data_IF_843828119873
#
_entry.id   IF_843828119873
#
_cell.length_a   1.000
_cell.length_b   1.000
_cell.length_c   1.000
_cell.angle_alpha   90.00
_cell.angle_beta   90.00
_cell.angle_gamma   90.00
#
_symmetry.space_group_name_H-M   'P 1'
#
loop_
_entity.id
_entity.type
_entity.pdbx_description
1 polymer ?
#
# COMPACT_ATOMS: atom_id res chain seq x y z
N UNK A 1 -5.83 -31.91 -26.95
CA UNK A 1 -6.16 -31.97 -25.50
C UNK A 1 -4.46 -31.20 -25.22
N UNK A 2 -3.58 -31.94 -25.66
CA UNK A 2 -2.13 -31.06 -25.54
C UNK A 2 -1.98 -29.22 -25.39
N UNK A 3 -2.52 -28.65 -26.65
CA UNK A 3 -2.94 -27.47 -26.84
C UNK A 3 -3.68 -26.63 -25.44
N UNK A 4 -4.80 -27.49 -25.26
CA UNK A 4 -5.67 -27.01 -23.75
C UNK A 4 -5.09 -26.85 -22.71
N UNK A 5 -4.14 -27.60 -22.52
CA UNK A 5 -3.22 -28.02 -21.06
C UNK A 5 -2.33 -26.58 -21.02
N UNK A 6 -1.62 -26.43 -22.63
CA UNK A 6 -0.16 -25.90 -22.93
C UNK A 6 -1.01 -24.37 -22.31
N UNK A 7 -2.10 -23.89 -22.72
CA UNK A 7 -2.22 -22.68 -22.53
C UNK A 7 -2.78 -22.21 -21.83
N UNK A 8 -3.42 -23.05 -20.65
CA UNK A 8 -4.00 -23.32 -19.13
C UNK A 8 -2.54 -22.64 -18.52
N UNK A 9 -1.23 -24.02 -18.22
CA UNK A 9 -0.08 -23.85 -17.55
C UNK A 9 0.32 -22.13 -18.15
N UNK A 10 0.48 -22.09 -19.20
CA UNK A 10 0.61 -20.42 -19.64
C UNK A 10 -0.20 -19.08 -19.13
N UNK A 11 -1.49 -19.77 -18.93
CA UNK A 11 -2.10 -18.63 -18.23
C UNK A 11 -1.87 -18.81 -16.48
N UNK A 12 -1.95 -19.92 -16.05
CA UNK A 12 -1.27 -20.25 -14.72
C UNK A 12 0.17 -19.98 -14.42
N UNK A 13 0.82 -19.78 -15.48
CA UNK A 13 2.66 -18.98 -15.18
C UNK A 13 2.27 -17.77 -15.08
N UNK A 14 1.09 -16.63 -15.83
CA UNK A 14 1.00 -15.44 -16.35
C UNK A 14 -0.36 -15.01 -15.55
N UNK A 15 -0.79 -15.50 -14.71
CA UNK A 15 -1.32 -15.24 -13.49
C UNK A 15 -0.98 -16.15 -11.67
N UNK A 16 0.06 -15.12 -11.36
CA UNK A 16 -0.49 -13.86 -10.51
C UNK A 16 0.96 -13.21 -9.90
N UNK A 17 1.19 -11.76 -10.46
CA UNK A 17 2.19 -11.34 -9.65
C UNK A 17 1.33 -10.09 -8.91
N UNK A 18 0.02 -10.37 -8.32
CA UNK A 18 -0.80 -9.60 -7.51
C UNK A 18 0.00 -8.97 -6.22
N UNK A 19 1.39 -9.41 -6.05
CA UNK A 19 2.40 -8.23 -5.11
C UNK A 19 2.74 -6.91 -6.25
N UNK A 20 2.34 -5.98 -5.63
CA UNK A 20 2.85 -4.50 -5.99
C UNK A 20 4.48 -4.56 -6.28
N UNK A 21 4.89 -4.84 -8.06
CA UNK A 21 5.92 -4.27 -8.09
C UNK A 21 6.57 -3.35 -7.85
N UNK A 22 7.75 -2.83 -7.25
CA UNK A 22 8.10 -1.81 -6.72
C UNK A 22 8.41 -0.69 -8.36
N UNK A 23 7.87 0.28 -8.10
CA UNK A 23 7.86 1.26 -9.69
C UNK A 23 8.79 2.62 -8.79
N UNK A 24 8.90 2.26 -7.89
CA UNK A 24 9.84 3.62 -7.04
C UNK A 24 10.50 3.33 -5.80
N UNK A 25 11.75 3.59 -5.35
CA UNK A 25 12.46 3.68 -4.08
C UNK A 25 11.51 4.04 -2.88
N UNK A 26 11.19 3.37 -2.03
CA UNK A 26 10.75 3.73 -0.88
C UNK A 26 9.95 2.69 0.29
N UNK A 27 9.48 3.13 1.47
CA UNK A 27 9.23 2.23 2.12
C UNK A 27 7.56 2.45 2.45
N UNK A 28 6.91 1.42 2.06
CA UNK A 28 5.40 1.14 1.47
C UNK A 28 4.86 0.48 3.07
N UNK A 29 3.35 0.64 2.95
CA UNK A 29 2.71 -0.56 3.91
C UNK A 29 2.36 -1.58 3.32
N UNK A 30 2.26 -2.80 3.89
CA UNK A 30 1.70 -4.04 2.71
C UNK A 30 0.19 -3.85 2.96
N UNK A 31 -0.07 -3.89 1.34
CA UNK A 31 -1.69 -4.18 1.62
C UNK A 31 -2.42 -5.47 1.69
N UNK A 32 -3.22 -4.88 2.59
CA UNK A 32 -4.57 -6.37 2.68
C UNK A 32 -3.77 -6.96 4.10
N UNK A 33 -2.69 -6.10 4.85
CA UNK A 33 -2.37 -6.59 6.43
C UNK A 33 -3.30 -5.81 7.26
N UNK A 34 -4.57 -6.51 7.97
CA UNK A 34 -5.23 -6.29 8.87
C UNK A 34 -4.67 -5.73 10.00
N UNK A 35 -3.31 -6.34 10.43
CA UNK A 35 -2.38 -5.56 11.69
C UNK A 35 -2.17 -4.57 11.42
N UNK A 36 -1.63 -3.96 10.11
CA UNK A 36 -0.83 -2.68 10.00
C UNK A 36 0.69 -2.85 10.15
N UNK A 37 0.74 -4.22 10.57
CA UNK A 37 2.57 -4.45 11.21
C UNK A 37 3.41 -4.55 9.88
N UNK A 38 3.16 -5.41 8.67
CA UNK A 38 3.71 -5.23 7.75
C UNK A 38 3.92 -4.43 6.72
N UNK A 39 5.12 -4.15 6.41
CA UNK A 39 5.55 -3.09 5.43
C UNK A 39 6.76 -3.77 4.07
N UNK A 40 6.59 -2.93 3.09
CA UNK A 40 7.66 -3.39 2.36
C UNK A 40 8.70 -2.25 1.83
N UNK A 41 10.47 -2.77 2.13
CA UNK A 41 11.05 -1.31 1.14
C UNK A 41 11.14 -2.17 -0.30
N UNK A 42 10.86 -0.66 -1.34
CA UNK A 42 11.42 -0.83 -2.75
C UNK A 42 12.75 -0.29 -2.40
N UNK A 43 14.08 -0.91 -2.90
CA UNK A 43 15.32 -0.55 -2.87
C UNK A 43 15.52 -0.71 -4.51
N UNK A 44 15.90 0.44 -5.81
CA UNK A 44 16.63 0.20 -6.64
C UNK A 44 18.35 -0.31 -6.70
N UNK A 45 18.03 -1.08 -7.35
CA UNK A 45 19.11 -2.19 -7.50
C UNK A 45 19.83 -1.90 -9.10
N UNK A 46 21.37 -1.16 -8.34
CA UNK A 46 22.65 -1.06 -10.08
C UNK A 46 21.27 -0.21 -11.29
N UNK A 47 20.49 0.86 -10.51
CA UNK A 47 19.90 1.32 -11.46
C UNK A 47 18.91 0.46 -12.52
N UNK A 48 18.75 -0.69 -11.94
CA UNK A 48 17.83 -1.22 -13.37
C UNK A 48 16.51 -1.70 -12.97
N UNK A 49 16.41 -2.23 -11.53
CA UNK A 49 15.59 -2.83 -11.25
C UNK A 49 15.19 -2.58 -9.45
N UNK A 50 14.07 -3.03 -9.20
CA UNK A 50 13.66 -2.96 -8.14
C UNK A 50 13.31 -3.98 -6.98
N UNK A 51 14.25 -4.08 -6.11
CA UNK A 51 13.90 -5.41 -5.10
C UNK A 51 12.94 -4.80 -3.62
N UNK A 52 11.70 -5.51 -3.59
CA UNK A 52 11.10 -5.59 -2.49
C UNK A 52 11.57 -6.40 -1.31
N UNK A 53 11.50 -5.75 -0.24
CA UNK A 53 12.10 -6.71 1.11
C UNK A 53 10.85 -6.03 2.12
N UNK A 54 9.88 -7.44 2.32
CA UNK A 54 9.35 -7.24 3.22
C UNK A 54 9.70 -7.32 4.76
N UNK A 55 9.06 -6.40 5.63
CA UNK A 55 9.42 -6.37 7.12
C UNK A 55 8.12 -6.51 7.77
N UNK A 56 8.36 -6.57 9.26
CA UNK A 56 7.66 -6.32 10.27
C UNK A 56 7.77 -5.23 11.92
N UNK A 57 6.79 -4.29 11.96
CA UNK A 57 6.89 -3.93 13.00
C UNK A 57 7.37 -4.63 14.19
N UNK A 58 8.00 -3.90 15.66
CA UNK A 58 7.79 -4.39 16.58
C UNK A 58 6.44 -4.86 17.35
N UNK A 59 6.57 -5.31 18.69
CA UNK A 59 5.50 -6.14 18.93
C UNK A 59 3.68 -4.99 19.23
N UNK A 60 3.97 -4.03 19.48
CA UNK A 60 3.04 -2.84 19.92
C UNK A 60 3.39 -1.66 19.00
N UNK A 61 4.14 -1.98 17.57
CA UNK A 61 3.93 -1.01 16.59
C UNK A 61 3.32 -1.58 15.63
N UNK A 62 2.87 0.00 14.69
CA UNK A 62 2.16 -0.15 13.40
C UNK A 62 3.15 0.55 12.27
N UNK A 63 3.17 0.07 11.43
CA UNK A 63 3.61 0.86 10.25
C UNK A 63 2.24 1.89 9.85
N UNK A 64 3.81 3.40 10.02
CA UNK A 64 2.68 4.59 9.45
C UNK A 64 3.43 4.68 8.25
N UNK A 65 1.96 4.94 7.39
CA UNK A 65 1.87 5.02 6.01
C UNK A 65 2.84 6.86 5.43
N UNK A 66 1.81 7.73 6.68
CA UNK A 66 1.81 8.85 6.17
C UNK A 66 3.38 9.67 6.69
N UNK A 67 4.04 8.41 7.90
CA UNK A 67 5.45 9.07 8.41
C UNK A 67 6.34 8.09 7.95
N UNK A 68 6.49 6.83 7.09
CA UNK A 68 6.76 5.88 6.46
C UNK A 68 7.80 4.78 7.73
N UNK A 69 7.29 5.07 9.17
CA UNK A 69 7.86 4.42 10.26
C UNK A 69 6.59 4.11 10.80
N UNK A 70 7.45 2.74 11.81
CA UNK A 70 6.87 2.10 12.81
C UNK A 70 6.39 2.67 14.22
N UNK A 71 5.02 2.72 14.45
CA UNK A 71 4.80 3.91 15.59
C UNK A 71 4.09 3.49 16.09
N UNK A 72 3.83 3.68 17.64
CA UNK A 72 3.30 3.26 19.06
C UNK A 72 1.66 3.73 18.87
N UNK A 73 1.45 4.86 17.85
CA UNK A 73 0.31 5.40 17.98
C UNK A 73 -0.15 5.79 16.66
N UNK A 74 0.23 5.03 15.31
CA UNK A 74 -0.17 4.81 14.09
C UNK A 74 -1.41 4.28 14.09
N UNK A 75 -2.67 4.77 13.49
CA UNK A 75 -3.61 4.52 13.45
C UNK A 75 -3.71 3.74 12.05
N UNK A 76 -4.31 2.29 11.99
CA UNK A 76 -3.98 1.18 10.74
C UNK A 76 -5.45 1.49 9.86
N UNK A 77 -4.98 1.92 8.60
CA UNK A 77 -5.84 2.27 7.64
C UNK A 77 -6.42 1.40 7.00
N UNK A 78 -5.96 0.36 6.82
CA UNK A 78 -6.44 -0.89 5.84
C UNK A 78 -7.50 -1.59 5.67
N UNK A 79 -8.69 -1.64 6.25
CA UNK A 79 -9.97 -1.36 5.85
C UNK A 79 -10.48 0.36 5.79
N UNK A 80 -10.14 1.02 5.49
CA UNK A 80 -10.89 2.46 5.15
C UNK A 80 -11.40 2.32 4.16
N UNK A 81 -11.18 1.61 3.14
CA UNK A 81 -11.54 1.76 1.57
C UNK A 81 -12.65 0.74 1.14
N UNK A 82 -13.14 -0.02 2.80
CA UNK A 82 -14.00 -1.03 2.41
C UNK A 82 -14.74 -0.76 2.44
N UNK A 83 -15.70 -0.74 1.04
CA UNK A 83 -17.06 -0.26 0.57
C UNK A 83 -17.16 1.44 0.39
N UNK A 84 -15.98 1.67 0.27
CA UNK A 84 -15.97 3.30 -0.21
C UNK A 84 -16.15 3.52 -2.01
N UNK A 85 -16.91 4.31 -2.27
CA UNK A 85 -16.56 4.48 -3.79
C UNK A 85 -15.40 4.26 -4.68
N UNK A 86 -15.06 4.12 -5.71
CA UNK A 86 -13.68 3.80 -6.65
C UNK A 86 -13.42 5.21 -6.24
N UNK A 87 -11.69 5.66 -6.10
CA UNK A 87 -11.50 6.74 -6.19
C UNK A 87 -11.86 7.78 -4.56
N UNK A 88 -12.39 7.31 -3.95
CA UNK A 88 -12.94 7.92 -2.74
C UNK A 88 -11.27 8.68 -2.14
N UNK A 89 -12.33 9.92 -1.67
CA UNK A 89 -10.78 10.44 -0.90
C UNK A 89 -10.91 10.92 0.45
N UNK A 90 -10.27 10.25 1.65
CA UNK A 90 -10.81 10.07 2.97
C UNK A 90 -9.85 10.79 3.50
N UNK A 91 -10.43 11.41 4.71
CA UNK A 91 -9.23 11.86 5.85
C UNK A 91 -7.87 11.34 6.61
N UNK A 92 -7.24 11.75 6.52
CA UNK A 92 -5.54 10.89 6.98
C UNK A 92 -5.71 10.72 8.32
N UNK A 93 -5.93 9.67 9.24
CA UNK A 93 -6.34 9.51 10.27
C UNK A 93 -4.76 10.28 10.83
N UNK A 94 -3.48 9.73 10.53
CA UNK A 94 -2.55 9.65 10.88
C UNK A 94 -1.64 10.85 10.34
N UNK A 95 -2.21 11.82 10.16
CA UNK A 95 -1.56 12.88 9.64
C UNK A 95 -1.21 14.06 10.56
N UNK A 96 0.27 14.10 10.43
CA UNK A 96 0.72 15.19 11.48
C UNK A 96 0.18 16.09 12.12
N UNK A 97 -0.85 17.19 11.09
CA UNK A 97 -1.56 18.86 11.80
C UNK A 97 -2.78 18.07 11.41
N UNK A 98 -3.75 18.29 12.53
CA UNK A 98 -4.99 17.78 12.46
C UNK A 98 -5.89 19.00 12.30
N UNK A 99 -5.21 19.85 12.39
CA UNK A 99 -5.83 21.22 11.99
C UNK A 99 -5.69 21.75 10.58
N UNK A 100 -4.57 21.01 9.87
CA UNK A 100 -4.50 21.69 8.23
C UNK A 100 -3.98 20.06 7.93
N UNK A 101 -4.60 19.08 7.78
CA UNK A 101 -4.00 17.82 7.24
C UNK A 101 -3.00 17.91 6.12
N UNK A 102 -1.72 17.59 6.03
CA UNK A 102 -0.83 17.50 4.87
C UNK A 102 -0.88 16.49 4.28
N UNK A 103 -2.56 15.59 4.19
CA UNK A 103 -2.24 14.40 3.33
C UNK A 103 -3.70 13.59 3.67
N UNK A 104 -3.94 12.89 2.54
CA UNK A 104 -5.29 12.13 2.78
C UNK A 104 -4.66 10.90 1.79
N UNK A 105 -6.26 10.12 1.97
CA UNK A 105 -6.00 8.82 2.13
C UNK A 105 -6.78 8.86 0.85
N UNK A 106 -6.11 8.52 -0.56
CA UNK A 106 -6.85 7.80 -1.80
C UNK A 106 -7.02 6.37 -1.60
N UNK A 107 -8.24 6.15 -1.91
CA UNK A 107 -9.10 4.48 -2.24
C UNK A 107 -8.40 4.27 -3.75
N UNK A 108 -7.78 3.59 -4.07
CA UNK A 108 -7.25 2.70 -5.18
C UNK A 108 -7.73 1.58 -5.72
N UNK A 109 -7.81 1.13 -6.64
CA UNK A 109 -8.71 0.43 -7.36
C UNK A 109 -10.52 0.49 -7.90
N UNK A 110 -10.83 -0.22 -8.41
CA UNK A 110 -11.67 -0.69 -8.39
C UNK A 110 -13.06 -2.29 -7.87
N UNK A 111 -12.25 -3.14 -7.60
CA UNK A 111 -13.49 -3.88 -7.14
C UNK A 111 -12.56 -4.73 -5.70
N UNK A 112 -11.14 -3.85 -5.62
CA UNK A 112 -10.59 -4.58 -4.32
C UNK A 112 -9.51 -3.30 -3.97
N UNK A 113 -10.26 -2.49 -3.37
CA UNK A 113 -10.10 -0.90 -3.31
C UNK A 113 -8.97 -0.94 -2.09
N UNK A 114 -8.05 -0.13 -2.06
CA UNK A 114 -6.93 -0.14 -0.81
C UNK A 114 -6.56 1.04 -0.81
N UNK A 115 -6.12 1.59 0.89
CA UNK A 115 -5.49 3.06 1.25
C UNK A 115 -4.67 3.31 0.74
N UNK A 116 -3.83 4.38 -0.18
CA UNK A 116 -2.79 4.72 -0.23
C UNK A 116 -2.61 6.72 0.41
N UNK A 117 -1.78 6.97 0.74
CA UNK A 117 -1.71 8.39 1.25
C UNK A 117 -1.05 8.93 0.36
N UNK A 118 -1.99 10.19 0.03
CA UNK A 118 -1.47 11.51 -0.97
C UNK A 118 -1.00 12.43 -0.48
N UNK A 119 -0.49 13.61 -1.00
CA UNK A 119 -0.23 14.56 -0.76
C UNK A 119 -1.10 16.26 -1.03
N UNK A 120 -1.51 16.70 0.16
CA UNK A 120 -2.73 18.14 -0.28
C UNK A 120 -1.69 19.03 -1.40
N UNK A 121 -2.12 19.50 -2.37
CA UNK A 121 -1.51 20.16 -2.77
C UNK A 121 -1.41 21.71 -1.95
N UNK A 122 -2.37 22.14 -1.45
CA UNK A 122 -2.80 23.54 -0.82
C UNK A 122 -2.37 23.24 0.65
N UNK A 123 -2.35 22.17 1.65
CA UNK A 123 -2.97 21.70 2.78
C UNK A 123 -4.41 21.31 2.48
N UNK A 124 -4.89 20.19 3.13
CA UNK A 124 -5.95 19.87 3.21
C UNK A 124 -7.01 20.62 3.75
N UNK A 125 -7.08 21.70 3.84
CA UNK A 125 -7.40 23.05 5.02
C UNK A 125 -8.46 24.40 3.91
#
# INVERSE_FOLDING_TARGET
MKILVHLVLVFALLHQTWGLNCVAPGVFKEPRDPTCKKYYTCTLVLGMYYLKSSSECGTMQRFNPTTQKCDLTSICIDSFCDNQLPLATLPDPNALNPACRQTYIQCVGITNQYPVIEQCAAGCC
#
